data_IF_619972820662
#
_entry.id   IF_619972820662
#
_cell.length_a   1.000
_cell.length_b   1.000
_cell.length_c   1.000
_cell.angle_alpha   90.00
_cell.angle_beta   90.00
_cell.angle_gamma   90.00
#
_symmetry.space_group_name_H-M   'P 1'
#
loop_
_entity.id
_entity.type
_entity.pdbx_description
1 polymer ?
#
# COMPACT_ATOMS: atom_id res chain seq x y z
N UNK A 1 -25.78 7.72 2.17
CA UNK A 1 -25.16 6.62 1.36
C UNK A 1 -24.38 7.17 0.48
N UNK A 2 -23.18 6.80 0.48
CA UNK A 2 -22.14 7.03 -0.84
C UNK A 2 -21.94 5.33 -1.42
N UNK A 3 -22.27 5.40 -2.87
CA UNK A 3 -22.32 3.89 -3.59
C UNK A 3 -20.80 4.20 -4.04
N UNK A 4 -20.11 2.97 -4.34
CA UNK A 4 -18.64 3.33 -5.10
C UNK A 4 -18.22 1.85 -5.69
N UNK A 5 -17.86 2.02 -6.87
CA UNK A 5 -17.37 0.45 -7.00
C UNK A 5 -15.94 0.41 -7.00
N UNK A 6 -15.81 -0.75 -6.74
CA UNK A 6 -14.30 -1.45 -6.26
C UNK A 6 -13.94 -2.21 -7.88
N UNK A 7 -12.95 -2.14 -8.44
CA UNK A 7 -12.76 -2.57 -9.76
C UNK A 7 -11.47 -3.67 -9.09
N UNK A 8 -11.56 -5.11 -8.91
CA UNK A 8 -10.53 -6.20 -8.67
C UNK A 8 -9.15 -5.90 -9.28
N UNK A 9 -9.27 -5.48 -10.52
CA UNK A 9 -7.62 -5.69 -11.70
C UNK A 9 -7.12 -4.14 -11.01
N UNK A 10 -7.56 -3.06 -10.20
CA UNK A 10 -7.31 -2.44 -9.96
C UNK A 10 -5.54 -2.09 -8.88
N UNK A 11 -4.69 -1.54 -9.11
CA UNK A 11 -3.47 -1.41 -8.18
C UNK A 11 -3.22 -0.06 -8.38
N UNK A 12 -2.30 0.26 -6.69
CA UNK A 12 -2.01 1.56 -6.81
C UNK A 12 -3.15 2.33 -6.35
N UNK A 13 -4.29 1.46 -5.69
CA UNK A 13 -5.24 2.53 -5.45
C UNK A 13 -5.32 2.55 -3.87
N UNK A 14 -5.63 3.73 -2.77
CA UNK A 14 -5.95 3.78 -1.82
C UNK A 14 -7.17 4.74 -1.28
N UNK A 15 -8.17 4.17 -0.86
CA UNK A 15 -9.29 4.52 -0.17
C UNK A 15 -9.01 5.12 1.16
N UNK A 16 -9.40 6.55 1.28
CA UNK A 16 -9.67 6.87 2.83
C UNK A 16 -10.91 7.16 3.02
N UNK A 17 -11.45 6.70 4.95
CA UNK A 17 -12.62 7.29 5.67
C UNK A 17 -12.21 7.56 6.70
N UNK A 18 -13.03 8.27 6.91
CA UNK A 18 -13.55 9.11 8.42
C UNK A 18 -14.57 7.90 9.24
N UNK A 19 -13.96 7.68 9.90
CA UNK A 19 -15.06 6.90 10.70
C UNK A 19 -15.61 7.47 12.36
N UNK A 20 -16.57 7.88 12.10
CA UNK A 20 -17.30 8.50 13.07
C UNK A 20 -17.74 8.06 14.52
N UNK A 21 -16.85 7.71 15.50
CA UNK A 21 -17.05 6.34 16.46
C UNK A 21 -16.28 7.07 17.54
N UNK A 22 -17.02 7.22 19.08
CA UNK A 22 -16.15 7.38 19.94
C UNK A 22 -14.64 6.33 20.06
N UNK A 23 -13.66 7.09 20.92
CA UNK A 23 -12.68 5.89 21.22
C UNK A 23 -13.06 4.32 21.75
N UNK A 24 -13.69 4.20 22.35
CA UNK A 24 -13.81 2.89 22.94
C UNK A 24 -14.57 2.16 21.99
N UNK A 25 -15.61 2.53 21.27
CA UNK A 25 -15.71 1.98 20.07
C UNK A 25 -14.93 1.21 18.83
N UNK A 26 -13.79 1.42 18.65
CA UNK A 26 -13.02 1.78 17.69
C UNK A 26 -12.81 0.40 17.19
N UNK A 27 -12.42 -0.19 18.32
CA UNK A 27 -11.42 -1.43 18.29
C UNK A 27 -12.91 -2.23 18.17
N UNK A 28 -13.68 -2.62 18.44
CA UNK A 28 -14.87 -3.55 18.35
C UNK A 28 -15.29 -3.54 16.63
N UNK A 29 -15.33 -2.30 16.13
CA UNK A 29 -15.96 -1.99 15.18
C UNK A 29 -14.59 -2.43 13.81
N UNK A 30 -13.64 -2.18 14.23
CA UNK A 30 -12.54 -2.50 13.12
C UNK A 30 -11.78 -3.87 13.05
N UNK A 31 -12.29 -4.79 14.42
CA UNK A 31 -11.59 -5.97 14.21
C UNK A 31 -13.07 -7.20 14.04
N UNK A 32 -11.99 -8.17 13.34
CA UNK A 32 -12.97 -9.05 12.68
C UNK A 32 -12.98 -9.86 14.02
N UNK A 33 -14.16 -10.45 14.91
CA UNK A 33 -14.54 -11.72 15.49
C UNK A 33 -13.96 -12.86 14.96
N UNK A 34 -13.79 -13.33 16.39
CA UNK A 34 -13.55 -14.86 15.94
C UNK A 34 -14.65 -15.78 15.21
N UNK A 35 -15.97 -15.30 15.67
CA UNK A 35 -17.27 -15.87 14.94
C UNK A 35 -17.31 -15.41 13.50
N UNK A 36 -15.94 -14.69 13.21
CA UNK A 36 -16.17 -14.09 11.49
C UNK A 36 -17.26 -12.74 11.19
N UNK A 37 -17.60 -12.41 12.02
CA UNK A 37 -18.46 -11.06 11.95
C UNK A 37 -17.28 -10.27 11.64
N UNK A 38 -17.63 -8.80 11.09
CA UNK A 38 -16.87 -7.67 10.78
C UNK A 38 -17.68 -6.59 10.34
N UNK A 39 -17.82 -5.65 11.92
CA UNK A 39 -18.78 -4.60 11.43
C UNK A 39 -18.45 -3.90 10.16
N UNK A 40 -16.81 -3.21 10.46
CA UNK A 40 -16.26 -2.80 9.34
C UNK A 40 -16.62 -3.20 8.14
N UNK A 41 -16.77 -4.04 7.68
CA UNK A 41 -17.26 -4.67 5.88
C UNK A 41 -18.06 -4.60 6.28
N UNK A 42 -19.26 -5.10 7.19
CA UNK A 42 -20.64 -4.96 6.90
C UNK A 42 -21.03 -2.93 6.50
N UNK A 43 -20.18 -2.28 7.26
CA UNK A 43 -20.64 -0.78 7.64
C UNK A 43 -20.07 -0.08 5.84
N UNK A 44 -18.95 -0.76 5.23
CA UNK A 44 -18.87 -0.67 3.84
C UNK A 44 -19.71 -0.85 2.61
N UNK A 45 -20.59 -2.18 3.01
CA UNK A 45 -21.42 -2.45 2.52
C UNK A 45 -21.04 -3.82 1.56
N UNK A 46 -19.37 -4.36 2.49
CA UNK A 46 -18.42 -4.93 1.19
C UNK A 46 -18.20 -6.51 1.19
N UNK A 47 -18.66 -6.88 -0.38
CA UNK A 47 -18.68 -8.37 0.06
C UNK A 47 -17.59 -9.61 0.61
N UNK A 48 -16.31 -8.45 -0.05
CA UNK A 48 -14.78 -8.86 1.16
C UNK A 48 -14.41 -8.01 1.03
N UNK A 49 -13.51 -8.15 2.48
CA UNK A 49 -13.19 -7.41 3.51
C UNK A 49 -11.61 -8.42 4.08
N UNK A 50 -10.49 -7.81 3.75
CA UNK A 50 -9.06 -8.71 4.55
C UNK A 50 -8.60 -7.86 5.51
N UNK A 51 -9.02 -8.40 6.53
CA UNK A 51 -8.19 -7.24 7.90
C UNK A 51 -7.29 -7.26 7.77
N UNK A 52 -5.91 -8.10 7.30
CA UNK A 52 -4.86 -7.73 7.49
C UNK A 52 -4.42 -6.78 6.22
N UNK A 53 -5.10 -6.29 5.59
CA UNK A 53 -4.78 -4.86 4.69
C UNK A 53 -5.85 -3.59 5.06
N UNK A 54 -6.42 -3.80 6.39
CA UNK A 54 -6.63 -2.28 6.92
C UNK A 54 -5.85 -1.60 7.89
N UNK A 55 -6.02 -0.63 7.55
CA UNK A 55 -5.10 0.40 8.58
C UNK A 55 -6.02 0.84 9.25
N UNK A 56 -6.02 1.32 10.63
CA UNK A 56 -7.15 2.46 11.37
C UNK A 56 -6.28 3.64 12.36
N UNK A 57 -5.90 4.51 11.84
CA UNK A 57 -5.49 5.81 12.19
C UNK A 57 -5.97 6.24 13.16
N UNK A 58 -5.42 6.51 14.29
CA UNK A 58 -5.82 7.20 15.41
C UNK A 58 -5.15 8.58 15.68
N UNK A 59 -5.61 9.57 14.54
CA UNK A 59 -4.86 10.66 14.41
C UNK A 59 -4.39 11.58 15.75
N UNK A 60 -4.71 11.54 16.77
CA UNK A 60 -3.61 11.77 17.54
C UNK A 60 -2.72 10.78 17.64
N UNK A 61 -2.48 10.20 17.52
CA UNK A 61 -1.29 9.08 17.77
C UNK A 61 -0.16 9.52 16.61
N UNK A 62 -0.66 10.30 15.85
CA UNK A 62 0.56 10.83 15.21
C UNK A 62 1.27 12.23 15.25
N UNK A 63 1.02 12.70 16.61
CA UNK A 63 1.77 13.14 16.94
C UNK A 63 1.91 14.84 16.68
N UNK A 64 3.08 15.16 15.74
CA UNK A 64 3.48 16.71 15.17
C UNK A 64 3.26 16.18 13.49
N UNK A 65 2.89 14.94 13.32
CA UNK A 65 2.64 14.65 11.90
C UNK A 65 1.29 14.96 11.55
N UNK A 66 1.31 15.22 9.97
CA UNK A 66 0.05 15.45 9.86
C UNK A 66 -0.61 14.28 9.21
N UNK A 67 -1.60 14.38 9.29
CA UNK A 67 -2.66 13.11 8.50
C UNK A 67 -1.98 12.89 7.15
N UNK A 68 -1.97 14.37 6.43
CA UNK A 68 -1.58 13.70 4.53
C UNK A 68 -0.32 13.88 4.67
N UNK A 69 0.69 14.08 5.70
CA UNK A 69 1.62 13.57 5.61
C UNK A 69 1.95 12.06 5.94
N UNK A 70 1.57 11.29 7.04
CA UNK A 70 1.23 9.96 7.38
C UNK A 70 1.00 9.11 6.26
N UNK A 71 -0.34 9.84 5.31
CA UNK A 71 -0.34 9.24 4.11
C UNK A 71 0.34 8.93 2.89
N UNK A 72 0.80 10.33 2.65
CA UNK A 72 2.36 10.57 1.63
C UNK A 72 3.41 9.32 2.05
N UNK A 73 3.89 9.38 2.89
CA UNK A 73 5.04 8.42 3.45
C UNK A 73 4.47 6.78 3.57
N UNK A 74 3.05 6.48 4.18
CA UNK A 74 3.43 5.28 4.08
C UNK A 74 2.45 4.15 3.05
N UNK A 75 2.03 5.21 2.43
CA UNK A 75 1.15 4.77 1.27
C UNK A 75 1.98 5.07 -0.25
N UNK A 76 2.70 5.82 -0.24
CA UNK A 76 3.38 7.20 -1.64
C UNK A 76 2.36 7.76 -2.24
N UNK A 77 1.90 8.17 -0.99
CA UNK A 77 0.25 9.19 -2.14
C UNK A 77 1.02 10.32 -2.69
N UNK A 78 1.07 10.67 -3.76
CA UNK A 78 0.79 11.78 -4.35
C UNK A 78 -0.05 12.26 -5.80
N UNK A 79 0.24 13.61 -6.52
CA UNK A 79 -0.41 13.59 -7.46
C UNK A 79 -1.68 14.87 -7.04
N UNK A 80 -2.34 15.82 -8.15
CA UNK A 80 -3.00 16.65 -8.27
C UNK A 80 -3.79 16.59 -6.86
N UNK A 81 -4.90 15.01 -7.18
CA UNK A 81 -5.45 14.98 -6.27
C UNK A 81 -5.30 15.21 -5.00
N UNK A 82 -4.82 14.35 -4.71
CA UNK A 82 -3.95 13.69 -3.53
C UNK A 82 -3.67 15.39 -2.55
N UNK A 83 -2.79 16.26 -3.60
CA UNK A 83 -2.49 17.50 -2.63
C UNK A 83 -3.69 18.70 -2.63
N UNK A 84 -4.33 18.66 -3.98
CA UNK A 84 -5.56 19.33 -3.61
C UNK A 84 -6.23 19.08 -2.26
N UNK A 85 -6.33 17.99 -2.01
CA UNK A 85 -7.07 16.96 -0.38
C UNK A 85 -6.72 17.10 0.77
N UNK A 86 -5.13 17.66 0.90
CA UNK A 86 -4.17 18.18 2.40
C UNK A 86 -5.43 18.64 2.59
N UNK A 87 -5.22 20.22 2.81
CA UNK A 87 -6.50 20.45 3.93
C UNK A 87 -7.10 20.62 4.39
N UNK A 88 -8.10 19.45 3.89
CA UNK A 88 -9.28 18.38 4.52
C UNK A 88 -9.56 17.64 5.22
N UNK A 89 -8.24 16.44 4.33
CA UNK A 89 -7.70 15.51 5.18
C UNK A 89 -7.06 15.60 6.65
N UNK A 90 -5.97 17.09 6.80
CA UNK A 90 -5.20 17.44 7.61
C UNK A 90 -6.45 18.65 8.70
N UNK A 91 -7.41 18.83 8.30
CA UNK A 91 -8.55 19.07 9.21
C UNK A 91 -9.55 17.92 10.02
N UNK A 92 -9.32 16.85 9.61
CA UNK A 92 -9.98 15.32 10.09
C UNK A 92 -9.67 15.29 11.50
N UNK A 93 -10.53 14.89 11.95
CA UNK A 93 -10.26 14.42 13.61
C UNK A 93 -10.64 13.07 14.42
N UNK A 94 -10.22 12.34 15.24
CA UNK A 94 -10.77 10.95 15.47
C UNK A 94 -9.91 9.91 14.77
N UNK A 95 -10.49 9.08 14.23
CA UNK A 95 -9.90 8.11 13.67
C UNK A 95 -10.10 8.07 11.78
N UNK A 96 -9.23 7.14 10.99
CA UNK A 96 -9.45 7.08 9.97
C UNK A 96 -9.20 5.57 9.56
N UNK A 97 -10.16 5.07 8.62
CA UNK A 97 -9.89 3.97 8.12
C UNK A 97 -8.94 4.37 6.70
N UNK A 98 -7.90 3.60 6.09
CA UNK A 98 -6.88 3.53 4.86
C UNK A 98 -7.14 2.26 4.49
N UNK A 99 -7.47 1.63 3.15
CA UNK A 99 -8.02 0.58 2.83
C UNK A 99 -7.49 0.50 1.26
N UNK A 100 -6.08 0.09 1.29
CA UNK A 100 -5.24 0.20 -0.20
C UNK A 100 -6.41 -0.79 -1.02
N UNK A 101 -6.16 -1.15 -2.55
CA UNK A 101 -6.67 -2.10 -3.22
C UNK A 101 -6.69 -3.54 -2.29
N UNK A 102 -5.68 -4.01 -2.01
CA UNK A 102 -5.76 -4.99 -1.49
C UNK A 102 -6.52 -5.65 -0.34
N UNK A 103 -7.45 -4.62 0.27
CA UNK A 103 -7.95 -4.84 1.47
C UNK A 103 -9.27 -5.40 0.57
N UNK A 104 -9.60 -5.35 -0.77
CA UNK A 104 -10.56 -5.81 -1.51
C UNK A 104 -10.50 -7.40 -2.15
N UNK A 105 -9.16 -7.81 -1.54
CA UNK A 105 -8.85 -9.34 -2.73
C UNK A 105 -9.15 -9.61 -3.74
N UNK A 106 -8.87 -8.45 -4.70
CA UNK A 106 -8.89 -8.60 -6.16
C UNK A 106 -10.33 -8.77 -6.89
N UNK A 107 -11.32 -8.64 -5.53
CA UNK A 107 -12.81 -8.64 -5.90
C UNK A 107 -13.28 -7.74 -7.14
N UNK A 108 -14.10 -7.57 -8.04
CA UNK A 108 -14.79 -6.64 -8.24
C UNK A 108 -16.54 -6.58 -7.84
N UNK A 109 -16.61 -5.11 -6.86
CA UNK A 109 -17.32 -5.29 -5.79
C UNK A 109 -18.11 -3.97 -5.91
N UNK A 110 -19.40 -3.78 -5.44
CA UNK A 110 -20.08 -2.60 -5.32
C UNK A 110 -20.03 -2.64 -3.55
N UNK A 111 -19.36 -1.19 -3.00
CA UNK A 111 -19.85 -0.64 -1.99
C UNK A 111 -21.01 0.14 -1.53
N UNK A 112 -21.69 0.07 -0.56
CA UNK A 112 -22.57 1.03 -0.13
C UNK A 112 -22.24 1.70 1.17
N UNK A 113 -21.34 2.48 1.03
CA UNK A 113 -20.74 2.99 2.75
C UNK A 113 -21.97 3.78 3.63
N UNK A 114 -22.00 3.49 4.49
CA UNK A 114 -23.17 3.56 5.77
C UNK A 114 -22.37 4.21 7.12
N UNK A 115 -23.26 4.83 7.84
CA UNK A 115 -22.90 5.71 8.94
C UNK A 115 -21.79 3.57 10.01
N UNK A 116 -20.99 4.49 10.81
CA UNK A 116 -20.33 5.45 11.01
C UNK A 116 -19.17 5.96 10.15
N UNK A 117 -19.91 5.42 8.75
CA UNK A 117 -17.86 5.71 7.75
C UNK A 117 -18.57 6.58 7.17
N UNK A 118 -17.91 7.79 6.34
CA UNK A 118 -17.98 8.62 5.84
C UNK A 118 -16.45 8.69 4.61
N UNK A 119 -16.99 8.32 3.21
CA UNK A 119 -15.66 7.91 2.42
C UNK A 119 -15.19 10.02 2.51
N UNK A 120 -13.96 9.88 2.04
CA UNK A 120 -13.27 11.03 2.47
C UNK A 120 -12.17 11.26 1.01
N UNK A 121 -11.67 10.25 0.73
CA UNK A 121 -11.15 10.60 -1.11
C UNK A 121 -10.78 9.06 -1.37
N UNK A 122 -10.50 9.03 -2.64
CA UNK A 122 -9.62 7.78 -3.13
C UNK A 122 -8.40 8.40 -4.22
N UNK A 123 -7.18 7.87 -3.73
CA UNK A 123 -6.17 8.44 -4.03
C UNK A 123 -4.85 7.43 -4.73
N UNK A 124 -4.35 7.72 -5.71
CA UNK A 124 -3.39 6.50 -6.15
C UNK A 124 -1.84 6.78 -5.69
N UNK A 125 -1.32 6.00 -5.54
CA UNK A 125 0.38 5.43 -5.56
C UNK A 125 1.20 6.29 -6.01
N UNK A 126 2.39 6.98 -6.39
CA UNK A 126 2.68 7.39 -6.97
C UNK A 126 4.05 6.13 -8.02
N UNK A 127 3.80 5.87 -7.04
CA UNK A 127 4.79 4.06 -7.52
C UNK A 127 4.41 3.48 -8.73
N UNK A 128 2.70 3.42 -8.99
CA UNK A 128 2.16 3.11 -9.90
C UNK A 128 1.91 4.14 -11.06
N UNK A 129 2.57 5.06 -11.19
CA UNK A 129 3.14 6.01 -12.34
C UNK A 129 4.44 5.68 -12.97
N UNK A 130 5.13 4.99 -12.56
CA UNK A 130 6.78 4.96 -12.47
C UNK A 130 6.93 4.40 -13.73
N UNK A 131 6.51 3.41 -14.16
CA UNK A 131 7.32 2.64 -15.77
C UNK A 131 6.15 3.05 -17.13
N UNK A 132 6.76 4.39 -16.89
CA UNK A 132 6.61 4.50 -18.78
C UNK A 132 7.88 3.42 -19.23
N UNK A 133 7.08 3.75 -20.73
CA UNK A 133 7.58 2.72 -22.03
C UNK A 133 9.49 3.21 -21.33
N UNK A 134 10.18 2.40 -21.36
CA UNK A 134 11.98 1.95 -21.78
C UNK A 134 11.86 2.53 -23.27
N UNK A 135 13.22 3.52 -22.98
CA UNK A 135 13.92 4.39 -23.86
C UNK A 135 14.34 3.16 -24.01
N UNK A 136 13.47 2.71 -25.77
CA UNK A 136 13.78 1.97 -26.74
C UNK A 136 15.15 2.54 -27.37
N UNK A 137 16.89 2.46 -26.72
CA UNK A 137 17.62 2.75 -27.41
C UNK A 137 17.90 2.75 -28.95
N UNK A 138 18.29 4.38 -29.35
CA UNK A 138 18.20 3.99 -31.17
C UNK A 138 19.42 3.32 -31.49
N UNK A 139 20.39 2.49 -30.54
CA UNK A 139 21.60 2.14 -30.37
C UNK A 139 21.26 0.24 -30.99
N UNK A 140 20.07 -0.20 -30.76
CA UNK A 140 20.04 -1.07 -31.52
C UNK A 140 19.24 -1.79 -32.77
N UNK A 141 19.38 -0.28 -33.63
CA UNK A 141 19.06 -0.87 -35.32
C UNK A 141 20.12 -0.47 -35.92
N UNK A 142 21.45 -0.62 -35.40
CA UNK A 142 22.97 -0.60 -36.52
C UNK A 142 23.45 -1.71 -36.76
N UNK A 143 22.74 -2.62 -36.38
CA UNK A 143 23.60 -4.37 -36.56
C UNK A 143 23.16 -5.15 -37.26
N UNK A 144 22.76 -4.86 -38.24
CA UNK A 144 22.46 -5.79 -39.38
C UNK A 144 22.71 -5.32 -40.99
N UNK A 145 23.63 -5.18 -40.69
CA UNK A 145 24.14 -5.31 -42.15
C UNK A 145 25.97 -5.32 -42.35
N UNK A 146 26.53 -6.37 -42.63
CA UNK A 146 27.90 -6.49 -42.72
C UNK A 146 28.77 -7.93 -42.22
N UNK A 147 28.79 -8.88 -42.34
CA UNK A 147 29.52 -9.70 -43.02
C UNK A 147 30.48 -10.29 -42.30
N UNK A 148 30.90 -11.54 -41.99
CA UNK A 148 31.43 -12.59 -41.91
C UNK A 148 32.82 -12.56 -41.31
N UNK A 149 33.11 -13.51 -40.49
CA UNK A 149 34.55 -14.04 -40.58
C UNK A 149 35.25 -13.86 -39.01
N UNK A 150 35.35 -15.32 -38.26
CA UNK A 150 36.87 -15.29 -37.61
C UNK A 150 37.09 -15.15 -36.20
N UNK A 151 37.10 -16.26 -35.85
CA UNK A 151 37.84 -16.98 -34.49
C UNK A 151 38.16 -16.44 -32.76
N UNK A 152 37.51 -17.44 -32.39
CA UNK A 152 37.38 -17.66 -31.03
C UNK A 152 38.67 -17.38 -30.33
N UNK A 153 39.37 -17.88 -29.07
CA UNK A 153 38.49 -17.02 -27.79
C UNK A 153 39.61 -16.63 -26.69
N UNK A 154 38.90 -15.76 -26.11
CA UNK A 154 39.61 -15.85 -24.41
C UNK A 154 38.64 -15.66 -23.35
N UNK A 155 39.20 -16.28 -22.54
CA UNK A 155 38.79 -16.77 -20.89
C UNK A 155 39.04 -14.94 -20.53
N UNK A 156 37.85 -14.19 -19.60
CA UNK A 156 38.24 -13.56 -18.71
C UNK A 156 37.46 -13.11 -17.55
N UNK A 157 37.10 -13.17 -16.61
CA UNK A 157 36.77 -12.31 -15.55
C UNK A 157 35.37 -11.99 -15.00
N UNK A 158 34.99 -12.54 -14.17
CA UNK A 158 33.85 -12.08 -13.40
C UNK A 158 34.13 -11.42 -12.59
N UNK A 159 32.99 -10.46 -12.38
CA UNK A 159 33.62 -9.77 -11.44
C UNK A 159 32.71 -9.84 -10.41
N UNK A 160 33.50 -10.13 -9.04
CA UNK A 160 33.30 -10.47 -8.01
C UNK A 160 32.66 -9.16 -6.72
N UNK A 161 31.28 -9.45 -6.98
CA UNK A 161 30.07 -8.60 -6.46
C UNK A 161 28.77 -8.75 -6.24
N UNK A 162 28.78 -10.00 -5.26
CA UNK A 162 27.27 -10.10 -4.70
C UNK A 162 27.23 -11.04 -3.47
N UNK A 163 27.73 -11.08 -2.64
CA UNK A 163 28.09 -11.19 -1.02
C UNK A 163 27.74 -10.18 0.26
N UNK A 164 26.85 -9.50 0.04
CA UNK A 164 26.77 -8.70 1.63
C UNK A 164 24.84 -8.30 1.53
N UNK A 165 24.72 -9.23 2.05
CA UNK A 165 22.97 -9.54 2.22
C UNK A 165 22.15 -10.15 3.13
N UNK A 166 23.57 -11.26 3.61
CA UNK A 166 22.71 -12.56 3.97
C UNK A 166 23.13 -12.15 5.67
N UNK A 167 23.87 -11.35 6.61
CA UNK A 167 24.46 -11.44 7.59
C UNK A 167 23.80 -10.68 9.02
N UNK A 168 22.26 -10.27 8.67
CA UNK A 168 21.76 -9.21 9.66
C UNK A 168 20.29 -9.73 10.17
N UNK A 169 19.89 -10.72 8.98
CA UNK A 169 18.41 -11.43 9.59
C UNK A 169 18.70 -12.77 11.05
N UNK A 170 20.12 -13.30 10.75
CA UNK A 170 20.31 -14.41 11.88
C UNK A 170 20.59 -14.20 13.27
N UNK A 171 21.08 -12.72 13.57
CA UNK A 171 21.62 -12.42 14.43
C UNK A 171 20.69 -11.81 15.04
N UNK A 172 19.19 -11.25 14.96
CA UNK A 172 18.31 -10.86 15.14
C UNK A 172 17.01 -11.98 16.22
N UNK A 173 17.35 -12.97 15.44
CA UNK A 173 16.54 -14.64 15.90
C UNK A 173 17.32 -14.82 17.05
N UNK A 174 19.13 -15.53 17.06
CA UNK A 174 19.10 -15.57 18.25
C UNK A 174 19.22 -14.76 19.47
N UNK A 175 19.55 -13.38 19.58
CA UNK A 175 19.17 -12.76 20.49
C UNK A 175 17.81 -12.82 21.48
N UNK A 176 16.03 -13.22 20.44
CA UNK A 176 15.60 -13.52 21.29
C UNK A 176 15.55 -14.58 21.91
N UNK A 177 16.50 -16.03 21.71
CA UNK A 177 16.36 -16.80 22.05
C UNK A 177 16.57 -17.46 23.34
N UNK A 178 17.94 -16.07 23.76
CA UNK A 178 18.76 -15.83 24.72
C UNK A 178 18.25 -15.12 26.37
N UNK A 179 17.14 -14.30 25.92
CA UNK A 179 16.32 -13.65 26.68
C UNK A 179 15.42 -14.56 27.51
N UNK A 180 14.35 -15.85 26.91
CA UNK A 180 13.54 -16.42 27.56
C UNK A 180 13.96 -17.46 28.23
N UNK A 181 15.16 -17.70 28.63
CA UNK A 181 15.69 -18.82 28.92
C UNK A 181 16.11 -18.06 30.92
N UNK A 182 15.84 -17.04 31.26
CA UNK A 182 16.20 -16.65 32.36
C UNK A 182 14.62 -16.52 33.54
#
# INVERSE_FOLDING_TARGET
MTKMQINGSETGTVRLFHLDLPPEAIERYTTQAGTGEYPLQYGLGAERLRPAFVDVVAIRDLGDMSLSAYLAEAYQLAGADFREMRPRIDALKGHVVVLPNQAFDHVTQDLTVASPLRWVGTFREEAARGRGPTPRSKAARSRXAGDTAGTAPAAGRMPRLAMIGLGVLAALVLGWLALGLT
#
